data_IF_696434588438
#
_entry.id   IF_696434588438
#
_cell.length_a   1.000
_cell.length_b   1.000
_cell.length_c   1.000
_cell.angle_alpha   90.00
_cell.angle_beta   90.00
_cell.angle_gamma   90.00
#
_symmetry.space_group_name_H-M   'P 1'
#
loop_
_entity.id
_entity.type
_entity.pdbx_description
1 polymer ?
#
# COMPACT_ATOMS: atom_id res chain seq x y z
N UNK A 1 0.23 19.55 -1.39
CA UNK A 1 -0.47 18.99 -1.44
C UNK A 1 -0.71 17.45 -0.96
N UNK A 2 -1.87 17.07 -0.33
CA UNK A 2 -2.06 16.10 0.21
C UNK A 2 -2.41 14.69 -0.46
N UNK A 3 -2.33 14.41 -1.93
CA UNK A 3 -2.32 13.49 -2.01
C UNK A 3 -1.01 12.54 -2.19
N UNK A 4 -1.65 11.57 -1.65
CA UNK A 4 -0.23 10.33 -1.51
C UNK A 4 -0.63 9.65 -0.23
N UNK A 5 0.14 9.09 0.27
CA UNK A 5 0.09 8.27 1.68
C UNK A 5 1.00 9.03 2.29
N UNK A 6 0.67 8.89 3.91
CA UNK A 6 0.87 9.24 4.92
C UNK A 6 1.51 8.03 6.19
N UNK A 7 2.16 8.25 6.99
CA UNK A 7 2.33 7.23 7.75
C UNK A 7 3.02 7.91 8.96
N UNK A 8 2.66 6.92 10.24
CA UNK A 8 2.82 7.85 11.26
C UNK A 8 2.56 6.81 12.62
N UNK A 9 2.86 7.20 13.85
CA UNK A 9 2.46 7.09 15.27
C UNK A 9 0.87 7.87 15.50
N UNK A 10 0.30 6.72 16.81
CA UNK A 10 -0.33 7.93 17.05
C UNK A 10 0.08 7.22 18.81
N UNK A 11 -0.47 7.95 19.90
CA UNK A 11 -0.67 7.90 21.30
C UNK A 11 -2.15 8.69 21.42
N UNK A 12 -2.67 7.89 22.59
CA UNK A 12 -3.70 9.05 23.29
C UNK A 12 -4.36 7.20 24.17
N UNK A 13 -5.36 7.06 24.29
CA UNK A 13 -6.26 6.20 25.19
C UNK A 13 -5.37 4.29 24.94
N UNK A 14 -4.95 4.37 23.13
CA UNK A 14 -3.81 3.22 22.40
C UNK A 14 -3.25 4.40 22.08
N UNK A 15 -2.32 3.20 21.63
CA UNK A 15 -0.90 3.64 20.70
C UNK A 15 -0.72 2.83 20.04
N UNK A 16 -0.05 3.03 18.46
CA UNK A 16 0.04 2.73 16.95
C UNK A 16 -0.18 2.97 16.31
N UNK A 17 0.03 2.65 15.18
CA UNK A 17 0.59 2.62 13.29
C UNK A 17 -0.78 3.72 13.10
N UNK A 18 -0.64 5.00 12.24
CA UNK A 18 -1.95 4.79 11.43
C UNK A 18 -0.92 5.51 10.11
N UNK A 19 -1.73 5.10 9.30
CA UNK A 19 -1.49 4.87 8.13
C UNK A 19 -2.77 5.32 6.77
N UNK A 20 -2.34 7.10 6.28
CA UNK A 20 -3.75 7.96 5.32
C UNK A 20 -3.24 7.75 4.14
N UNK A 21 -4.39 7.31 3.22
CA UNK A 21 -3.83 7.18 1.87
C UNK A 21 -5.66 8.75 1.01
N UNK A 22 -4.49 9.28 -0.03
CA UNK A 22 -5.26 10.60 -0.10
C UNK A 22 -4.83 10.58 -1.46
N UNK A 23 -6.12 10.18 -2.36
CA UNK A 23 -6.24 10.63 -4.26
C UNK A 23 -7.01 12.36 -4.19
N UNK A 24 -6.44 13.03 -5.37
CA UNK A 24 -6.69 14.10 -5.40
C UNK A 24 -8.01 14.12 -6.68
N UNK A 25 -9.29 14.70 -6.20
CA UNK A 25 -10.33 14.79 -7.15
C UNK A 25 -10.62 15.97 -7.81
N UNK A 26 -11.55 16.26 -8.47
CA UNK A 26 -11.32 18.20 -8.92
C UNK A 26 -11.43 19.02 -7.29
N UNK A 27 -12.41 18.79 -6.91
CA UNK A 27 -13.16 19.45 -5.55
C UNK A 27 -12.44 18.97 -4.31
N UNK A 28 -11.78 18.06 -3.87
CA UNK A 28 -11.39 17.58 -2.59
C UNK A 28 -10.06 16.76 -2.81
N UNK A 29 -10.18 15.94 -1.38
CA UNK A 29 -8.83 14.94 -1.74
C UNK A 29 -9.66 13.58 -0.59
N UNK A 30 -9.87 13.12 -1.27
CA UNK A 30 -10.83 11.44 -0.49
C UNK A 30 -9.57 10.03 -0.41
N UNK A 31 -10.19 9.29 0.78
CA UNK A 31 -9.69 8.39 0.78
C UNK A 31 -9.58 7.25 1.91
N UNK A 32 -8.76 6.82 2.70
CA UNK A 32 -9.09 6.87 4.01
C UNK A 32 -7.96 6.61 5.01
N UNK A 33 -8.16 6.74 6.39
CA UNK A 33 -7.19 6.67 7.15
C UNK A 33 -7.57 5.23 7.80
N UNK A 34 -6.06 4.25 8.30
CA UNK A 34 -6.42 3.13 9.11
C UNK A 34 -5.38 3.13 10.59
N UNK A 35 -5.95 3.01 11.83
CA UNK A 35 -5.36 2.63 12.67
C UNK A 35 -5.33 1.47 13.12
N UNK A 36 -3.85 0.80 13.18
CA UNK A 36 -3.62 -0.53 13.87
C UNK A 36 -3.36 -0.28 15.02
N UNK A 37 -3.53 -0.65 16.29
CA UNK A 37 -3.11 -0.94 17.74
C UNK A 37 -2.07 -1.19 17.70
N UNK A 38 -1.34 -1.37 18.82
CA UNK A 38 0.22 -1.97 19.39
C UNK A 38 -0.68 -3.17 19.91
N UNK A 39 -1.60 -3.28 20.74
CA UNK A 39 -2.61 -4.42 20.89
C UNK A 39 -3.00 -4.97 19.92
N UNK A 40 -2.15 -6.16 19.60
CA UNK A 40 -2.82 -7.21 18.58
C UNK A 40 -4.10 -8.11 18.61
N UNK A 41 -4.58 -7.86 19.97
CA UNK A 41 -5.65 -8.73 20.55
C UNK A 41 -7.15 -7.28 20.02
N UNK A 42 -6.50 -6.16 19.80
CA UNK A 42 -7.62 -5.33 19.59
C UNK A 42 -8.30 -5.47 17.76
N UNK A 43 -9.02 -5.24 17.20
CA UNK A 43 -8.91 -4.85 15.76
C UNK A 43 -8.77 -3.65 15.50
N UNK A 44 -8.33 -3.56 14.06
CA UNK A 44 -7.78 -2.33 13.28
C UNK A 44 -8.99 -1.36 13.49
N UNK A 45 -8.83 0.32 13.00
CA UNK A 45 -10.05 0.89 12.68
C UNK A 45 -9.75 1.30 11.33
N UNK A 46 -10.96 1.61 10.63
CA UNK A 46 -10.69 2.23 9.09
C UNK A 46 -11.79 3.51 9.08
N UNK A 47 -11.56 5.13 8.72
CA UNK A 47 -12.86 5.80 8.54
C UNK A 47 -12.20 6.19 7.19
N UNK A 48 -12.80 6.54 6.25
CA UNK A 48 -12.83 7.74 5.08
C UNK A 48 -12.81 8.89 4.99
N UNK A 49 -11.80 9.36 4.05
CA UNK A 49 -11.35 10.94 4.70
C UNK A 49 -12.16 11.42 3.46
N UNK A 50 -12.58 12.69 3.40
CA UNK A 50 -12.59 14.10 2.67
C UNK A 50 -11.71 15.30 3.22
N UNK A 51 -10.63 15.65 2.56
CA UNK A 51 -10.31 16.70 3.15
C UNK A 51 -10.49 17.46 1.87
N UNK A 52 -10.50 19.08 2.70
CA UNK A 52 -10.45 20.52 1.46
C UNK A 52 -8.89 20.88 0.98
N UNK A 53 -9.33 20.99 -0.44
CA UNK A 53 -7.90 21.53 -0.97
C UNK A 53 -7.31 22.95 -0.58
N UNK A 54 -8.11 23.50 -0.05
CA UNK A 54 -7.70 25.12 0.09
C UNK A 54 -7.68 25.50 1.33
N UNK A 55 -7.52 24.37 2.39
CA UNK A 55 -7.47 24.52 3.80
C UNK A 55 -6.33 23.52 4.60
N UNK A 56 -5.40 24.26 5.00
CA UNK A 56 -4.34 23.68 5.85
C UNK A 56 -4.70 22.81 7.63
N UNK A 57 -6.00 23.50 7.73
CA UNK A 57 -6.53 22.95 8.62
C UNK A 57 -7.91 23.14 8.54
N UNK A 58 -8.49 21.92 9.28
CA UNK A 58 -9.69 21.26 9.35
C UNK A 58 -10.31 20.17 10.01
N UNK A 59 -11.48 20.42 10.43
CA UNK A 59 -12.37 19.49 11.15
C UNK A 59 -13.15 18.09 10.81
N UNK A 60 -13.44 17.13 10.89
CA UNK A 60 -14.03 16.03 10.56
C UNK A 60 -14.84 15.36 12.20
N UNK A 61 -15.99 15.15 11.06
CA UNK A 61 -16.64 14.36 12.37
C UNK A 61 -16.77 12.67 11.55
N UNK A 62 -16.18 11.51 11.68
CA UNK A 62 -16.47 10.70 10.99
C UNK A 62 -16.64 9.31 11.16
N UNK A 63 -17.73 8.25 10.91
CA UNK A 63 -17.72 7.42 10.82
C UNK A 63 -16.75 6.31 10.72
N UNK A 64 -16.46 5.58 11.87
CA UNK A 64 -15.56 4.60 12.13
C UNK A 64 -16.24 3.16 11.78
N UNK A 65 -14.77 2.19 10.87
CA UNK A 65 -15.28 0.85 10.82
C UNK A 65 -14.30 0.24 11.17
N UNK A 66 -14.93 -1.21 11.67
CA UNK A 66 -13.54 -1.96 12.03
C UNK A 66 -12.99 -2.54 11.18
N UNK A 67 -11.63 -3.20 11.79
CA UNK A 67 -11.01 -3.73 10.61
C UNK A 67 -10.80 -5.57 10.89
N UNK A 68 -11.72 -6.27 9.73
CA UNK A 68 -11.78 -7.76 9.76
C UNK A 68 -10.23 -8.60 10.06
N UNK A 69 -10.07 -9.50 9.92
CA UNK A 69 -8.50 -10.17 9.79
C UNK A 69 -7.98 -10.55 7.89
N UNK A 70 -8.73 -9.76 7.27
CA UNK A 70 -8.54 -9.66 5.93
C UNK A 70 -8.17 -8.09 5.80
N UNK A 71 -8.35 -7.37 6.69
CA UNK A 71 -8.11 -5.75 6.36
C UNK A 71 -9.51 -5.46 5.78
N UNK A 72 -10.80 -6.03 5.49
CA UNK A 72 -11.62 -5.09 4.99
C UNK A 72 -12.30 -4.01 5.90
N UNK A 73 -12.77 -2.69 5.80
CA UNK A 73 -13.86 -1.81 6.54
C UNK A 73 -14.89 -2.94 6.77
N UNK A 74 -15.41 -2.79 8.23
CA UNK A 74 -16.96 -3.64 8.20
C UNK A 74 -17.33 -3.02 9.59
N UNK A 75 -18.64 -3.18 9.39
CA UNK A 75 -19.57 -2.80 10.78
C UNK A 75 -19.07 -3.32 11.91
N UNK A 76 -19.29 -3.33 13.16
CA UNK A 76 -18.46 -3.56 14.54
C UNK A 76 -19.36 -4.77 14.55
N UNK A 77 -20.43 -4.56 14.58
CA UNK A 77 -21.72 -5.66 14.46
C UNK A 77 -21.12 -6.82 13.79
N UNK A 78 -20.52 -6.98 12.74
CA UNK A 78 -19.79 -7.95 12.27
C UNK A 78 -18.78 -9.02 12.59
N UNK A 79 -18.24 -8.23 13.84
CA UNK A 79 -16.99 -9.14 14.06
C UNK A 79 -16.66 -8.71 15.66
N UNK A 80 -17.86 -8.23 16.45
CA UNK A 80 -17.55 -7.98 17.04
C UNK A 80 -17.97 -9.55 18.51
N UNK A 81 -18.17 -10.27 18.07
CA UNK A 81 -18.26 -12.04 18.79
C UNK A 81 -16.76 -12.24 18.68
N UNK A 82 -16.18 -11.55 17.93
CA UNK A 82 -14.45 -12.52 18.10
C UNK A 82 -13.47 -11.41 19.14
N UNK A 83 -14.42 -10.66 19.78
CA UNK A 83 -13.61 -9.68 20.41
C UNK A 83 -14.54 -9.37 21.73
N UNK A 84 -14.70 -10.29 22.36
CA UNK A 84 -15.19 -10.63 23.74
C UNK A 84 -14.79 -9.02 24.79
N UNK A 85 -15.30 -8.14 25.31
CA UNK A 85 -15.05 -7.40 26.37
C UNK A 85 -14.55 -5.92 25.72
N UNK A 86 -14.77 -6.12 24.25
CA UNK A 86 -13.98 -4.72 23.78
C UNK A 86 -15.59 -4.05 23.55
N UNK A 87 -14.89 -2.60 23.53
CA UNK A 87 -16.30 -1.30 23.33
C UNK A 87 -15.23 -0.59 21.90
N UNK A 88 -16.01 -0.41 20.95
CA UNK A 88 -15.68 -0.19 19.55
C UNK A 88 -15.79 1.50 19.37
N UNK A 89 -15.80 1.97 19.19
CA UNK A 89 -16.20 3.54 18.93
C UNK A 89 -17.17 3.47 17.54
N UNK A 90 -17.76 4.44 17.34
CA UNK A 90 -18.73 4.73 15.76
C UNK A 90 -18.60 5.79 14.99
N UNK A 91 -18.13 6.70 15.82
CA UNK A 91 -17.81 7.78 15.20
C UNK A 91 -16.59 8.90 16.40
N UNK A 92 -15.54 9.52 15.31
CA UNK A 92 -14.82 10.61 16.00
C UNK A 92 -14.64 11.76 15.28
N UNK A 93 -14.80 12.58 16.21
CA UNK A 93 -15.05 14.51 16.32
C UNK A 93 -13.40 14.37 16.18
N UNK A 94 -12.63 15.51 14.70
CA UNK A 94 -11.24 15.09 14.72
C UNK A 94 -10.73 16.69 14.08
N UNK A 95 -9.53 16.72 14.67
CA UNK A 95 -9.07 18.04 14.28
C UNK A 95 -7.33 17.76 12.87
N UNK A 96 -7.58 18.53 12.31
CA UNK A 96 -5.91 17.93 11.15
C UNK A 96 -5.29 19.57 11.12
N UNK A 97 -4.38 19.40 11.05
CA UNK A 97 -3.25 20.52 10.43
C UNK A 97 -2.24 20.01 9.59
N UNK A 98 -2.21 20.70 8.69
CA UNK A 98 -0.79 19.92 7.96
C UNK A 98 0.43 21.23 7.79
N UNK A 99 1.68 21.20 7.86
CA UNK A 99 2.71 21.86 8.05
C UNK A 99 3.96 21.00 6.73
N UNK A 100 3.91 21.43 5.82
CA UNK A 100 4.64 20.96 4.73
C UNK A 100 4.43 19.52 4.34
N UNK A 101 5.12 18.62 4.48
CA UNK A 101 5.24 17.19 4.96
C UNK A 101 4.79 16.45 6.28
N UNK A 102 4.48 17.16 7.14
CA UNK A 102 3.77 16.94 8.36
C UNK A 102 2.78 16.70 8.70
N UNK A 103 1.97 16.23 9.14
CA UNK A 103 0.14 16.40 9.51
C UNK A 103 -0.23 15.72 11.01
N UNK A 104 -0.55 16.71 11.60
CA UNK A 104 -1.12 16.88 13.24
C UNK A 104 -2.35 16.77 13.04
N UNK A 105 -2.56 15.09 13.96
CA UNK A 105 -4.38 15.20 13.70
C UNK A 105 -4.45 14.68 15.59
N UNK A 106 -5.59 15.47 15.82
CA UNK A 106 -6.14 15.01 17.03
C UNK A 106 -7.91 14.65 17.18
N UNK A 107 -8.61 13.26 17.91
CA UNK A 107 -9.50 13.12 18.16
C UNK A 107 -9.70 12.89 19.37
N UNK A 108 -11.49 12.56 19.40
CA UNK A 108 -11.98 11.72 20.44
C UNK A 108 -13.57 11.40 19.79
N UNK A 109 -13.66 10.53 20.56
CA UNK A 109 -14.60 9.57 19.87
C UNK A 109 -16.17 9.41 20.79
N UNK A 110 -17.22 8.89 20.34
CA UNK A 110 -18.68 9.17 20.90
C UNK A 110 -18.50 7.66 22.26
N UNK A 111 -17.45 7.24 22.81
CA UNK A 111 -17.12 6.66 23.71
C UNK A 111 -16.28 7.36 24.74
N UNK A 112 -15.89 8.31 24.08
CA UNK A 112 -15.09 9.13 25.08
C UNK A 112 -13.35 8.93 25.02
N UNK A 113 -13.00 7.74 24.02
CA UNK A 113 -11.54 7.71 23.98
C UNK A 113 -11.23 8.68 23.38
N UNK A 114 -9.48 9.37 23.09
CA UNK A 114 -9.20 10.26 22.26
C UNK A 114 -7.79 9.82 21.99
N UNK A 115 -7.13 10.49 21.42
CA UNK A 115 -5.57 10.30 21.16
C UNK A 115 -5.29 11.63 19.72
N UNK A 116 -3.95 11.54 19.66
CA UNK A 116 -3.22 12.71 18.47
C UNK A 116 -2.20 11.54 17.74
N UNK A 117 -1.63 12.17 16.38
CA UNK A 117 -0.87 11.71 15.63
C UNK A 117 0.08 12.36 15.08
N UNK A 118 0.85 12.25 14.41
CA UNK A 118 1.87 12.88 13.70
C UNK A 118 2.09 11.69 12.61
N UNK A 119 1.14 12.12 11.69
CA UNK A 119 1.83 11.78 10.34
C UNK A 119 2.63 12.30 9.52
N UNK A 120 3.60 11.93 8.56
CA UNK A 120 4.77 12.19 7.50
C UNK A 120 4.23 11.68 6.10
N UNK A 121 4.47 12.88 5.49
CA UNK A 121 4.47 12.20 4.27
C UNK A 121 5.10 11.49 3.46
N UNK A 122 4.50 10.05 2.66
CA UNK A 122 5.30 9.13 2.13
C UNK A 122 6.57 9.38 1.44
N UNK A 123 7.87 9.41 1.27
CA UNK A 123 9.05 9.48 0.80
C UNK A 123 9.07 8.77 -0.82
N UNK A 124 8.04 7.69 -1.33
CA UNK A 124 7.76 6.57 -1.62
C UNK A 124 8.22 7.36 -3.37
N UNK A 125 8.76 9.10 -3.62
CA UNK A 125 9.05 9.76 -4.66
C UNK A 125 10.48 9.68 -4.65
N UNK A 126 11.23 9.79 -3.55
CA UNK A 126 12.62 10.15 -3.36
C UNK A 126 13.41 8.31 -4.13
N UNK A 127 14.61 8.58 -4.17
CA UNK A 127 14.99 7.29 -4.36
C UNK A 127 15.43 6.69 -3.14
N UNK A 128 15.71 5.07 -3.31
CA UNK A 128 15.42 4.03 -2.03
C UNK A 128 16.27 4.55 -1.37
N UNK A 129 16.16 3.98 0.14
CA UNK A 129 16.84 4.10 1.40
C UNK A 129 18.28 2.87 1.63
N UNK A 130 17.24 2.32 0.51
CA UNK A 130 18.07 0.10 0.25
C UNK A 130 19.37 0.74 -0.32
N UNK A 131 20.51 0.18 0.52
CA UNK A 131 21.82 0.77 -0.25
C UNK A 131 22.28 -0.99 -0.64
N UNK A 132 22.40 -1.34 -1.41
CA UNK A 132 22.87 -2.60 -1.65
C UNK A 132 24.84 -2.73 -1.05
N UNK A 133 25.17 -3.90 -0.22
CA UNK A 133 26.65 -3.84 0.14
C UNK A 133 27.78 -3.32 -0.54
N UNK A 134 27.25 -3.69 -2.08
CA UNK A 134 28.39 -3.48 -3.17
C UNK A 134 27.68 -3.21 -4.20
N UNK A 135 28.48 -2.72 -5.27
CA UNK A 135 27.73 -2.57 -6.89
C UNK A 135 28.28 -4.58 -6.89
N UNK A 136 27.54 -5.09 -7.84
CA UNK A 136 27.86 -6.24 -8.05
C UNK A 136 27.94 -6.32 -9.70
N UNK A 137 29.19 -6.71 -10.25
CA UNK A 137 29.11 -7.38 -11.54
C UNK A 137 28.71 -8.20 -11.82
N UNK A 138 27.94 -8.87 -13.19
CA UNK A 138 27.38 -9.93 -13.46
C UNK A 138 27.87 -11.02 -13.11
N UNK A 139 29.07 -11.42 -12.73
CA UNK A 139 29.98 -12.33 -12.44
C UNK A 139 29.61 -12.71 -10.63
N UNK A 140 29.88 -11.55 -9.82
CA UNK A 140 29.32 -11.75 -9.16
C UNK A 140 27.78 -11.51 -8.56
N UNK A 141 26.87 -11.23 -9.20
CA UNK A 141 25.74 -11.65 -9.18
C UNK A 141 24.94 -13.19 -9.55
N UNK A 142 25.48 -13.59 -10.23
CA UNK A 142 25.62 -15.01 -10.38
C UNK A 142 26.09 -16.05 -9.77
N UNK A 143 27.45 -15.63 -8.90
CA UNK A 143 27.91 -16.30 -7.97
C UNK A 143 26.85 -16.21 -6.49
N UNK A 144 26.45 -15.01 -6.04
CA UNK A 144 25.41 -14.75 -4.84
C UNK A 144 24.28 -15.40 -4.90
N UNK A 145 23.90 -15.18 -6.09
CA UNK A 145 22.31 -15.95 -6.55
C UNK A 145 22.57 -17.54 -6.31
N UNK A 146 23.84 -18.19 -7.17
CA UNK A 146 24.22 -19.67 -6.80
C UNK A 146 24.54 -20.09 -5.63
N UNK A 147 24.85 -19.36 -4.29
CA UNK A 147 25.08 -19.45 -3.17
C UNK A 147 23.79 -19.33 -2.19
N UNK A 148 22.92 -19.31 -2.71
CA UNK A 148 21.32 -19.04 -2.08
C UNK A 148 20.46 -20.34 -1.79
N UNK A 149 20.23 -20.66 -0.71
CA UNK A 149 19.11 -21.43 -0.46
C UNK A 149 17.89 -21.60 -1.87
N UNK A 150 17.57 -22.48 -2.65
CA UNK A 150 16.82 -22.53 -3.68
C UNK A 150 15.28 -22.29 -2.68
N UNK A 151 14.20 -21.97 -3.13
CA UNK A 151 12.64 -21.17 -2.85
C UNK A 151 13.15 -20.48 -1.55
N UNK A 152 13.78 -20.49 -0.70
CA UNK A 152 13.99 -19.73 0.51
C UNK A 152 14.09 -18.02 0.35
N UNK A 153 13.52 -17.65 -1.02
CA UNK A 153 14.40 -16.41 -1.44
C UNK A 153 13.50 -15.58 -2.63
N UNK A 154 12.68 -14.78 -2.46
CA UNK A 154 12.03 -14.31 -3.77
C UNK A 154 12.78 -12.65 -3.94
N UNK A 155 12.25 -12.94 -5.36
CA UNK A 155 13.35 -11.98 -6.59
C UNK A 155 12.71 -10.53 -7.07
N UNK A 156 12.72 -9.48 -7.17
CA UNK A 156 12.19 -8.58 -8.18
C UNK A 156 13.47 -7.91 -8.53
N UNK A 157 13.82 -7.54 -10.25
CA UNK A 157 14.36 -6.84 -10.86
C UNK A 157 13.83 -5.43 -11.12
N UNK A 158 14.54 -4.36 -11.04
CA UNK A 158 14.40 -3.15 -11.79
C UNK A 158 15.16 -2.39 -12.60
N UNK A 159 15.00 -1.85 -13.69
CA UNK A 159 15.42 -1.06 -14.52
C UNK A 159 16.36 0.10 -14.15
N UNK A 160 15.85 0.59 -12.81
CA UNK A 160 16.84 1.90 -12.16
C UNK A 160 17.26 1.37 -10.52
N UNK A 161 18.41 1.39 -10.47
CA UNK A 161 18.84 0.97 -9.14
C UNK A 161 18.30 2.16 -7.90
N UNK A 162 17.51 3.00 -8.62
CA UNK A 162 17.43 4.24 -7.44
C UNK A 162 16.07 4.70 -6.86
N UNK A 163 15.18 3.43 -7.74
CA UNK A 163 13.58 3.34 -7.32
C UNK A 163 13.51 2.53 -6.31
N UNK A 164 12.16 2.67 -5.70
CA UNK A 164 11.99 2.46 -4.12
C UNK A 164 10.79 1.09 -4.75
N UNK A 165 10.79 0.18 -4.14
CA UNK A 165 9.97 -1.03 -3.99
C UNK A 165 8.39 -0.15 -3.87
N UNK A 166 7.42 -0.08 -5.32
CA UNK A 166 6.45 1.11 -5.55
C UNK A 166 5.69 0.01 -6.24
N UNK A 167 4.23 -0.40 -6.37
CA UNK A 167 3.30 -0.90 -7.03
C UNK A 167 3.42 0.00 -8.37
N UNK A 168 3.07 -0.93 -9.56
CA UNK A 168 2.44 0.54 -10.28
C UNK A 168 1.38 1.31 -10.45
N UNK A 169 0.36 0.52 -9.60
CA UNK A 169 -0.97 1.67 -9.11
C UNK A 169 -0.06 3.28 -8.36
N UNK A 170 0.54 2.61 -7.56
CA UNK A 170 1.22 3.92 -6.75
C UNK A 170 1.97 4.70 -7.58
N UNK A 171 2.41 4.32 -8.32
CA UNK A 171 3.24 5.01 -9.41
C UNK A 171 2.64 6.10 -10.56
N UNK A 172 1.25 5.84 -10.17
CA UNK A 172 0.36 6.89 -11.16
C UNK A 172 -0.30 8.07 -10.52
N UNK A 173 0.00 8.11 -9.12
CA UNK A 173 -0.18 9.23 -8.16
C UNK A 173 -1.03 8.57 -6.98
N UNK A 174 -2.19 7.90 -7.73
CA UNK A 174 -3.03 7.27 -7.23
C UNK A 174 -2.57 6.64 -5.40
N UNK A 175 -3.07 6.57 -4.10
CA UNK A 175 -2.85 6.15 -2.98
C UNK A 175 -4.51 5.02 -2.32
N UNK A 176 -5.37 5.49 -2.81
CA UNK A 176 -6.82 5.16 -2.33
C UNK A 176 -7.05 3.81 -2.64
N UNK A 177 -6.78 2.73 -1.77
CA UNK A 177 -6.81 0.71 -1.91
C UNK A 177 -8.34 1.06 -1.84
N UNK A 178 -9.10 1.30 -0.97
CA UNK A 178 -10.24 0.73 -0.66
C UNK A 178 -11.19 1.59 -1.97
N UNK A 179 -11.12 2.16 -2.82
CA UNK A 179 -11.65 2.73 -3.93
C UNK A 179 -11.26 1.41 -5.37
N UNK A 180 -10.25 2.01 -5.20
CA UNK A 180 -9.11 0.37 -6.20
C UNK A 180 -10.01 -0.64 -6.05
N UNK A 181 -10.32 -1.57 -4.50
CA UNK A 181 -10.80 -2.69 -4.42
C UNK A 181 -12.71 -2.29 -4.29
N UNK A 182 -13.15 -1.50 -4.33
CA UNK A 182 -14.89 -1.03 -4.20
C UNK A 182 -15.25 -0.70 -5.61
N UNK A 183 -14.63 0.25 -6.44
CA UNK A 183 -15.20 0.93 -7.79
C UNK A 183 -14.09 0.63 -8.39
N UNK A 184 -13.30 0.59 -8.54
CA UNK A 184 -12.10 0.21 -9.82
C UNK A 184 -11.91 -1.24 -10.42
N UNK A 185 -11.81 -1.95 -9.51
CA UNK A 185 -11.96 -3.64 -9.50
C UNK A 185 -13.03 -4.27 -10.11
N UNK A 186 -14.35 -3.28 -9.47
CA UNK A 186 -15.43 -4.38 -9.86
C UNK A 186 -16.11 -3.75 -11.92
N UNK A 187 -15.63 -2.09 -12.13
CA UNK A 187 -16.05 -1.68 -12.84
C UNK A 187 -15.15 -2.19 -13.86
N UNK A 188 -13.55 -2.72 -13.67
CA UNK A 188 -13.15 -3.15 -14.87
C UNK A 188 -13.33 -4.26 -15.01
N UNK A 189 -13.67 -5.38 -14.16
CA UNK A 189 -14.36 -6.59 -14.37
C UNK A 189 -15.41 -6.90 -14.93
N UNK A 190 -16.26 -5.68 -14.88
CA UNK A 190 -17.57 -5.57 -15.81
C UNK A 190 -17.17 -5.49 -17.25
N UNK A 191 -16.21 -4.72 -17.52
CA UNK A 191 -15.60 -3.74 -18.62
C UNK A 191 -15.09 -4.83 -19.37
N UNK A 192 -14.14 -6.06 -18.41
CA UNK A 192 -13.28 -6.95 -19.42
C UNK A 192 -13.93 -8.33 -19.65
N UNK A 193 -15.32 -8.20 -18.72
CA UNK A 193 -16.53 -10.01 -18.90
C UNK A 193 -16.94 -9.87 -19.99
N UNK A 194 -17.03 -9.18 -20.98
CA UNK A 194 -17.17 -9.14 -22.52
C UNK A 194 -16.34 -9.18 -23.33
N UNK A 195 -14.87 -9.34 -23.04
CA UNK A 195 -13.56 -9.39 -23.75
C UNK A 195 -13.02 -10.79 -23.24
N UNK A 196 -13.13 -11.33 -22.38
CA UNK A 196 -12.76 -12.51 -21.36
C UNK A 196 -13.84 -13.63 -21.97
N UNK A 197 -13.50 -15.32 -22.15
CA UNK A 197 -14.16 -16.23 -22.49
C UNK A 197 -14.76 -16.83 -20.84
N UNK A 198 -13.84 -16.80 -20.04
CA UNK A 198 -14.01 -16.89 -18.65
C UNK A 198 -14.51 -15.47 -17.34
N UNK A 199 -15.53 -15.73 -17.12
CA UNK A 199 -16.27 -14.85 -16.21
C UNK A 199 -15.14 -15.21 -14.55
N UNK A 200 -14.39 -13.74 -14.07
CA UNK A 200 -13.68 -14.23 -12.79
C UNK A 200 -14.46 -14.02 -11.52
N UNK A 201 -15.33 -15.29 -10.60
CA UNK A 201 -15.30 -14.36 -9.15
C UNK A 201 -14.55 -13.71 -8.46
N UNK A 202 -14.74 -12.70 -8.01
CA UNK A 202 -13.53 -11.90 -7.48
C UNK A 202 -13.83 -12.05 -5.84
N UNK A 203 -14.44 -13.02 -5.64
CA UNK A 203 -15.24 -13.21 -4.24
C UNK A 203 -14.06 -14.34 -4.00
N UNK A 204 -13.52 -15.22 -4.59
CA UNK A 204 -12.70 -16.20 -4.81
C UNK A 204 -11.19 -15.37 -4.85
N UNK A 205 -10.56 -15.73 -3.69
CA UNK A 205 -9.31 -15.09 -3.76
C UNK A 205 -8.22 -15.96 -4.62
N UNK A 206 -8.46 -17.04 -5.45
CA UNK A 206 -7.58 -17.46 -6.39
C UNK A 206 -8.21 -16.72 -7.62
N UNK A 207 -9.36 -16.69 -7.62
CA UNK A 207 -9.96 -16.60 -9.23
C UNK A 207 -9.52 -14.97 -8.77
N UNK A 208 -9.77 -13.61 -8.02
CA UNK A 208 -9.70 -12.11 -7.86
C UNK A 208 -7.73 -12.52 -8.35
N UNK A 209 -7.29 -13.37 -7.42
CA UNK A 209 -5.65 -13.45 -7.62
C UNK A 209 -5.12 -13.00 -9.41
N UNK A 210 -5.91 -14.58 -9.95
CA UNK A 210 -5.76 -14.30 -11.28
C UNK A 210 -6.41 -13.28 -12.51
N UNK A 211 -7.22 -12.71 -11.78
CA UNK A 211 -8.21 -11.29 -12.38
C UNK A 211 -7.08 -10.38 -12.69
N UNK A 212 -6.40 -10.37 -11.15
CA UNK A 212 -5.56 -9.14 -11.17
C UNK A 212 -3.53 -9.32 -11.76
N UNK A 213 -3.85 -10.77 -12.06
CA UNK A 213 -2.38 -11.05 -12.97
C UNK A 213 -2.61 -10.84 -14.51
N UNK A 214 -4.12 -11.20 -14.74
CA UNK A 214 -4.36 -10.91 -15.91
C UNK A 214 -4.20 -9.30 -16.68
N UNK A 215 -4.81 -8.49 -15.59
CA UNK A 215 -5.01 -7.14 -15.86
C UNK A 215 -3.30 -6.36 -15.76
N UNK A 216 -2.76 -6.79 -15.13
CA UNK A 216 -1.33 -6.42 -14.56
C UNK A 216 -1.03 -6.93 -15.69
N UNK A 217 -0.95 -7.78 -16.85
CA UNK A 217 -0.19 -8.29 -17.71
C UNK A 217 -0.59 -7.94 -18.91
N UNK A 218 -1.64 -7.14 -19.56
CA UNK A 218 -1.78 -6.07 -20.11
C UNK A 218 -1.57 -4.59 -19.31
N UNK A 219 -1.20 -4.25 -18.35
CA UNK A 219 -0.50 -2.71 -18.27
C UNK A 219 -1.27 -2.03 -17.21
N UNK A 220 -2.57 -2.62 -16.76
CA UNK A 220 -3.28 -2.05 -16.04
C UNK A 220 -2.69 -1.88 -14.56
N UNK A 221 -2.93 -0.46 -14.09
CA UNK A 221 -1.98 -0.15 -12.78
C UNK A 221 -2.72 -0.64 -11.62
N UNK A 222 -1.92 -2.21 -11.48
CA UNK A 222 -2.76 -2.88 -10.26
C UNK A 222 -1.73 -2.42 -8.86
N UNK A 223 -2.32 -2.61 -7.56
CA UNK A 223 -1.61 -2.31 -6.10
C UNK A 223 -0.44 -3.55 -5.84
N UNK A 224 -0.17 -4.74 -7.05
CA UNK A 224 0.63 -5.79 -6.83
C UNK A 224 1.99 -5.83 -6.58
N UNK A 225 2.93 -6.48 -6.27
CA UNK A 225 4.35 -6.95 -7.02
C UNK A 225 4.65 -7.72 -7.26
N UNK A 226 5.41 -7.73 -8.76
CA UNK A 226 5.57 -9.58 -8.90
C UNK A 226 6.82 -9.89 -8.26
N UNK A 227 7.18 -10.90 -7.96
CA UNK A 227 8.21 -11.48 -7.22
C UNK A 227 7.90 -12.65 -8.37
N UNK A 228 9.38 -13.08 -8.34
CA UNK A 228 9.78 -14.43 -8.94
C UNK A 228 10.88 -15.06 -7.77
N UNK A 229 10.74 -16.83 -7.68
CA UNK A 229 11.58 -17.19 -7.02
C UNK A 229 13.06 -17.60 -7.80
N UNK A 230 12.92 -16.77 -9.05
CA UNK A 230 14.46 -17.15 -9.89
C UNK A 230 14.89 -15.80 -10.13
N UNK A 231 16.66 -15.68 -8.91
CA UNK A 231 16.83 -14.71 -9.52
C UNK A 231 17.22 -14.39 -10.63
N UNK A 232 17.39 -15.19 -11.70
CA UNK A 232 17.92 -14.79 -13.04
C UNK A 232 16.10 -13.88 -14.21
N UNK A 233 15.23 -14.30 -13.63
CA UNK A 233 14.22 -14.20 -14.12
C UNK A 233 14.40 -12.56 -13.65
N UNK A 234 14.56 -12.09 -12.57
CA UNK A 234 14.65 -11.17 -12.17
C UNK A 234 15.25 -10.23 -12.59
N UNK A 235 16.67 -10.89 -12.81
CA UNK A 235 17.75 -10.05 -13.04
C UNK A 235 17.00 -10.12 -14.72
N UNK A 236 16.56 -10.65 -15.89
CA UNK A 236 16.29 -10.45 -16.57
C UNK A 236 15.14 -9.30 -17.06
N UNK A 237 14.06 -8.83 -16.25
CA UNK A 237 13.19 -8.08 -15.54
C UNK A 237 13.75 -6.66 -15.87
N UNK A 238 15.30 -6.74 -14.74
CA UNK A 238 16.02 -5.31 -14.59
C UNK A 238 16.65 -4.95 -15.68
N UNK A 239 17.02 -5.69 -16.97
CA UNK A 239 17.40 -5.43 -18.03
C UNK A 239 17.14 -4.98 -19.31
N UNK A 240 15.42 -5.53 -19.12
CA UNK A 240 14.87 -5.73 -20.57
C UNK A 240 14.37 -4.40 -21.14
N UNK A 241 14.67 -3.40 -20.88
CA UNK A 241 14.00 -2.09 -21.68
C UNK A 241 15.00 -1.30 -21.56
N UNK A 242 16.62 -2.00 -21.21
CA UNK A 242 18.06 -1.10 -21.38
C UNK A 242 18.19 -1.69 -23.10
N UNK A 243 18.49 -0.46 -23.57
CA UNK A 243 18.79 -0.29 -25.47
C UNK A 243 20.04 -0.31 -25.08
N UNK A 244 20.97 -1.61 -26.04
CA UNK A 244 22.31 -1.15 -26.34
C UNK A 244 22.98 -0.11 -26.70
N UNK A 245 22.68 1.13 -27.24
CA UNK A 245 22.99 2.09 -27.90
C UNK A 245 23.16 3.29 -26.79
N UNK A 246 22.50 3.39 -25.37
CA UNK A 246 22.55 4.32 -24.98
C UNK A 246 22.92 3.98 -23.28
N UNK A 247 24.32 3.41 -23.41
CA UNK A 247 25.11 3.13 -22.32
C UNK A 247 25.66 4.56 -21.58
N UNK A 248 25.39 4.84 -20.79
CA UNK A 248 25.65 5.63 -19.63
C UNK A 248 26.48 4.86 -18.72
N UNK A 249 27.84 4.64 -18.82
CA UNK A 249 28.50 3.73 -17.11
C UNK A 249 27.91 3.93 -15.63
N UNK A 250 27.34 5.13 -15.83
CA UNK A 250 26.88 5.38 -14.85
C UNK A 250 25.68 4.60 -14.18
N UNK A 251 24.99 3.64 -15.21
CA UNK A 251 23.33 3.90 -14.79
C UNK A 251 23.75 1.92 -14.19
N UNK A 252 22.58 1.57 -13.16
CA UNK A 252 23.19 0.54 -12.66
C UNK A 252 21.27 0.18 -12.56
N UNK A 253 21.48 -1.35 -12.68
CA UNK A 253 19.93 -1.85 -12.58
C UNK A 253 19.86 -1.95 -10.82
N UNK A 254 18.62 -2.50 -10.45
CA UNK A 254 18.41 -3.25 -8.88
C UNK A 254 17.58 -4.45 -9.01
N UNK A 255 18.18 -5.69 -8.09
CA UNK A 255 17.41 -6.73 -7.92
C UNK A 255 17.15 -6.43 -6.47
N UNK A 256 16.04 -6.96 -6.33
CA UNK A 256 15.98 -6.90 -4.41
C UNK A 256 15.49 -8.39 -4.02
N UNK A 257 15.71 -8.78 -2.96
CA UNK A 257 15.74 -9.78 -2.66
C UNK A 257 14.93 -9.93 -1.19
N UNK A 258 14.06 -10.59 -0.57
CA UNK A 258 13.21 -11.22 0.51
C UNK A 258 13.15 -12.16 0.76
N UNK A 259 13.18 -12.92 2.19
CA UNK A 259 13.01 -14.43 2.39
C UNK A 259 11.75 -14.73 2.11
N UNK A 260 11.02 -15.71 1.48
CA UNK A 260 10.07 -16.17 1.18
C UNK A 260 9.64 -16.91 2.77
N UNK A 261 8.77 -16.24 3.81
CA UNK A 261 7.95 -16.99 4.62
C UNK A 261 7.33 -18.20 3.80
N UNK A 262 7.85 -19.80 4.31
CA UNK A 262 7.56 -20.81 3.98
C UNK A 262 5.96 -20.97 4.80
N UNK A 263 4.87 -21.02 4.51
CA UNK A 263 3.35 -20.82 5.77
C UNK A 263 3.58 -22.30 6.07
#
# INVERSE_FOLDING_TARGET
MLNGQWMGRYTGSNDGEAILELDETDFDYQGAVYLYDDNKQLPGTAAAISAPKAQNSFQLKTPLLALDKLMNPVTWAQISPQYPGVTFPTVADSSWKVIGDKMEVTWTTDIGTSGKAELHKSAAHTPSFYTPPKAYTWNDFKNFAASLDPYRFIFRGQEDSTWRLRTHFHRTGRADLVKFITEDTPALSKNLSNLTTHKFNLLDPVENGAFYSLVQHHGYPTPLLDWTHSPFIAAYFAYKNIRRRSYEDSKFVRVFILIACNG
#
